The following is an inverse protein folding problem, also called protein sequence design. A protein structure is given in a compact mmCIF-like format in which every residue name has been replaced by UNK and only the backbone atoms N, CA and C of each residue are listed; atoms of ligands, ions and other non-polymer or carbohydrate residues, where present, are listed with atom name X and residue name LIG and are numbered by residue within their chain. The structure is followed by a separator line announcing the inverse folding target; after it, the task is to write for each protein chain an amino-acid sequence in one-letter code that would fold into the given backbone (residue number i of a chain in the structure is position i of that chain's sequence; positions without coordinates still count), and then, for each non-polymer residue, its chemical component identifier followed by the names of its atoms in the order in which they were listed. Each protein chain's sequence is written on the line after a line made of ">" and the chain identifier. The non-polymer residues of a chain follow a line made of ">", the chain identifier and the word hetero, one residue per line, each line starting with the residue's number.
data_IF_338783872835
#
_entry.id   IF_338783872835
#
_cell.length_a   1.000
_cell.length_b   1.000
_cell.length_c   1.000
_cell.angle_alpha   90.00
_cell.angle_beta   90.00
_cell.angle_gamma   90.00
#
_symmetry.space_group_name_H-M   'P 1'
#
loop_
_entity.id
_entity.type
_entity.pdbx_description
1 polymer ?
#
# COMPACT_ATOMS: atom_id res chain seq x y z
N UNK A 1 49.90 19.13 -9.36
CA UNK A 1 49.21 18.60 -9.97
C UNK A 1 47.71 17.84 -9.55
N UNK A 2 46.71 18.68 -9.27
CA UNK A 2 45.67 18.73 -8.03
C UNK A 2 44.39 17.66 -8.94
N UNK A 3 44.16 16.74 -8.40
CA UNK A 3 43.12 15.79 -8.51
C UNK A 3 41.98 16.18 -8.43
N UNK A 4 41.22 16.48 -9.04
CA UNK A 4 39.89 16.94 -8.30
C UNK A 4 38.84 15.71 -8.45
N UNK A 5 38.63 15.13 -7.34
CA UNK A 5 37.75 14.18 -7.17
C UNK A 5 36.13 14.70 -7.31
N UNK A 6 35.69 14.76 -8.53
CA UNK A 6 33.74 14.77 -8.77
C UNK A 6 33.31 14.06 -8.15
N UNK A 7 32.71 14.34 -6.94
CA UNK A 7 32.15 12.68 -6.48
C UNK A 7 30.34 13.38 -6.68
N UNK A 8 29.95 12.34 -8.46
CA UNK A 8 28.58 11.87 -8.65
C UNK A 8 27.41 11.79 -7.51
N UNK A 9 26.82 12.66 -6.90
CA UNK A 9 25.87 12.62 -6.63
C UNK A 9 25.28 12.31 -6.94
N UNK A 10 24.40 11.15 -6.65
CA UNK A 10 23.39 9.98 -7.33
C UNK A 10 22.00 10.36 -6.66
N UNK A 11 21.37 11.56 -7.17
CA UNK A 11 20.15 11.44 -6.86
C UNK A 11 18.73 10.77 -6.94
N UNK A 12 19.07 10.09 -6.38
CA UNK A 12 17.74 8.93 -6.05
C UNK A 12 16.62 9.74 -5.81
N UNK A 13 15.57 9.75 -6.70
CA UNK A 13 14.15 10.03 -6.42
C UNK A 13 13.82 9.37 -5.29
N UNK A 14 13.81 9.34 -4.48
CA UNK A 14 13.00 8.83 -3.21
C UNK A 14 11.53 8.72 -3.45
N UNK A 15 11.12 6.99 -3.32
CA UNK A 15 9.59 7.38 -3.39
C UNK A 15 9.07 7.46 -2.06
N UNK A 16 8.07 8.40 -2.02
CA UNK A 16 7.10 8.83 -1.30
C UNK A 16 6.42 7.81 -0.91
N UNK A 17 6.09 7.12 0.32
CA UNK A 17 5.08 6.03 0.49
C UNK A 17 4.66 6.13 2.07
N UNK A 18 3.03 6.30 1.78
CA UNK A 18 2.83 6.71 3.40
C UNK A 18 1.43 5.33 3.59
N UNK A 19 0.57 5.33 4.46
CA UNK A 19 -0.44 4.63 4.74
C UNK A 19 -1.26 5.92 5.79
N UNK A 20 -2.81 5.31 5.99
CA UNK A 20 -3.54 5.36 6.75
C UNK A 20 -4.47 3.99 7.14
N UNK A 21 -5.00 3.86 8.02
CA UNK A 21 -5.91 2.62 8.77
C UNK A 21 -7.18 3.13 9.34
N UNK A 22 -7.99 2.42 9.55
CA UNK A 22 -9.59 2.40 10.52
C UNK A 22 -9.27 1.33 11.52
N UNK A 23 -9.36 2.30 12.81
CA UNK A 23 -9.78 1.68 14.28
C UNK A 23 -10.81 0.41 14.22
N UNK A 24 -11.54 0.43 13.46
CA UNK A 24 -12.59 -0.27 13.22
C UNK A 24 -12.19 -1.87 12.57
N UNK A 25 -10.96 -1.95 12.00
CA UNK A 25 -10.58 -2.60 11.48
C UNK A 25 -9.99 -4.17 12.55
N UNK A 26 -10.82 -5.09 12.66
CA UNK A 26 -10.67 -6.21 13.04
C UNK A 26 -9.26 -7.22 12.32
N UNK A 27 -8.07 -6.74 12.81
CA UNK A 27 -7.12 -7.28 12.28
C UNK A 27 -6.30 -8.33 12.22
N UNK A 28 -6.99 -8.82 13.70
CA UNK A 28 -6.88 -9.82 13.71
C UNK A 28 -7.41 -11.21 13.23
N UNK A 29 -8.26 -11.00 12.92
CA UNK A 29 -9.25 -11.90 12.22
C UNK A 29 -9.47 -12.42 10.62
N UNK A 30 -8.51 -11.82 10.23
CA UNK A 30 -8.19 -11.46 8.48
C UNK A 30 -7.43 -12.63 7.87
N UNK A 31 -7.67 -13.83 7.45
CA UNK A 31 -7.20 -14.79 6.80
C UNK A 31 -7.08 -15.01 5.56
N UNK A 32 -8.04 -14.36 4.81
CA UNK A 32 -8.21 -14.52 3.66
C UNK A 32 -8.29 -13.42 2.58
N UNK A 33 -8.09 -12.91 1.55
CA UNK A 33 -8.21 -11.75 0.22
C UNK A 33 -8.77 -12.02 -1.12
N UNK A 34 -9.58 -11.47 -1.31
CA UNK A 34 -9.43 -11.51 -3.15
C UNK A 34 -9.59 -10.07 -3.62
N UNK A 35 -9.39 -9.97 -4.62
CA UNK A 35 -9.32 -8.69 -5.48
C UNK A 35 -10.64 -8.17 -5.97
N UNK A 36 -10.52 -6.65 -6.11
CA UNK A 36 -11.93 -6.17 -6.79
C UNK A 36 -11.21 -6.31 -8.11
N UNK A 37 -12.41 -5.69 -9.22
CA UNK A 37 -12.22 -5.64 -10.80
C UNK A 37 -11.09 -4.75 -10.82
N UNK A 38 -10.76 -4.59 -11.82
CA UNK A 38 -9.31 -4.15 -11.82
C UNK A 38 -10.62 -3.15 -13.18
N UNK A 39 -9.81 -1.70 -12.56
CA UNK A 39 -10.70 -0.83 -13.29
C UNK A 39 -10.06 0.60 -14.46
N UNK A 40 -8.25 -0.33 -14.90
CA UNK A 40 -7.83 0.24 -15.96
C UNK A 40 -8.03 -0.23 -16.95
N UNK A 41 -8.86 0.51 -17.43
CA UNK A 41 -9.43 0.44 -19.33
C UNK A 41 -8.29 0.15 -19.99
N UNK A 42 -6.89 0.58 -20.15
CA UNK A 42 -6.19 0.70 -21.15
C UNK A 42 -4.83 -0.50 -21.12
N UNK A 43 -5.09 -1.71 -20.01
CA UNK A 43 -3.91 -2.43 -19.55
C UNK A 43 -4.08 -3.27 -18.78
N UNK A 44 -4.42 -4.55 -19.24
CA UNK A 44 -5.12 -5.71 -18.63
C UNK A 44 -3.41 -6.28 -17.66
N UNK A 45 -1.77 -6.15 -18.78
CA UNK A 45 -1.12 -6.41 -18.37
C UNK A 45 -0.37 -6.09 -16.88
N UNK A 46 -0.95 -4.12 -17.11
CA UNK A 46 -0.67 -3.66 -15.69
C UNK A 46 -1.37 -4.40 -14.58
N UNK A 47 -2.55 -4.29 -14.81
CA UNK A 47 -3.33 -4.86 -13.62
C UNK A 47 -2.65 -6.17 -12.86
N UNK A 48 -2.12 -7.34 -14.07
CA UNK A 48 -1.67 -8.83 -13.54
C UNK A 48 -0.31 -8.48 -12.86
N UNK A 49 0.44 -7.23 -13.62
CA UNK A 49 1.99 -6.73 -12.99
C UNK A 49 1.76 -6.69 -11.24
N UNK A 50 0.55 -5.45 -11.11
CA UNK A 50 0.28 -5.24 -10.01
C UNK A 50 -0.38 -6.09 -8.66
N UNK A 51 -1.46 -7.32 -9.23
CA UNK A 51 -2.07 -8.01 -8.28
C UNK A 51 -1.10 -9.02 -8.15
N UNK A 52 -0.11 -9.30 -9.05
CA UNK A 52 0.77 -10.60 -8.67
C UNK A 52 1.82 -10.02 -7.65
N UNK A 53 2.47 -8.90 -7.70
CA UNK A 53 2.93 -8.16 -6.69
C UNK A 53 2.14 -8.11 -5.42
N UNK A 54 1.34 -7.50 -5.37
CA UNK A 54 0.66 -7.85 -3.67
C UNK A 54 0.15 -9.19 -3.53
N UNK A 55 -0.52 -9.97 -4.52
CA UNK A 55 -0.86 -11.21 -3.93
C UNK A 55 0.88 -12.48 -3.69
N UNK A 56 1.95 -11.74 -4.02
CA UNK A 56 3.03 -12.21 -2.95
C UNK A 56 3.47 -11.90 -1.61
N UNK A 57 2.82 -10.32 -1.78
CA UNK A 57 3.13 -9.47 -0.13
C UNK A 57 2.25 -10.02 0.75
N UNK A 58 1.21 -10.26 0.34
CA UNK A 58 -0.29 -11.12 0.95
C UNK A 58 -0.37 -12.78 1.26
N UNK A 59 0.37 -13.10 0.90
CA UNK A 59 0.59 -14.54 0.72
C UNK A 59 2.51 -14.50 1.63
N UNK A 60 3.26 -13.84 1.49
CA UNK A 60 4.29 -13.78 2.51
C UNK A 60 3.73 -13.71 3.97
N UNK A 61 2.77 -12.91 4.02
CA UNK A 61 2.48 -12.43 5.15
C UNK A 61 1.76 -13.41 6.37
N UNK A 62 1.15 -14.63 4.82
CA UNK A 62 0.26 -15.79 5.85
C UNK A 62 -1.04 -15.51 5.26
N UNK A 63 -1.44 -14.48 4.59
CA UNK A 63 -3.03 -14.75 3.88
C UNK A 63 -2.88 -15.53 2.31
N UNK A 64 -4.28 -16.27 2.74
CA UNK A 64 -4.86 -17.32 1.57
C UNK A 64 -6.02 -16.57 0.60
N UNK A 65 -5.39 -16.48 -0.59
CA UNK A 65 -6.33 -16.56 -1.85
C UNK A 65 -7.56 -16.98 -1.59
N UNK A 66 -8.88 -16.64 -1.05
CA UNK A 66 -10.37 -17.11 -1.03
C UNK A 66 -11.42 -16.40 -2.41
N UNK A 67 -12.28 -17.20 -3.03
CA UNK A 67 -13.00 -16.90 -4.34
C UNK A 67 -14.50 -16.81 -3.60
N UNK A 68 -14.44 -17.71 -2.26
CA UNK A 68 -16.06 -17.62 -2.38
C UNK A 68 -16.31 -16.75 -1.00
N UNK A 69 -15.13 -16.86 0.10
CA UNK A 69 -15.29 -15.83 0.99
C UNK A 69 -14.91 -15.35 1.47
N UNK A 70 -13.86 -14.44 1.18
CA UNK A 70 -12.51 -13.64 1.47
C UNK A 70 -13.11 -12.93 2.64
N UNK A 71 -11.85 -12.49 3.39
CA UNK A 71 -12.12 -11.86 4.59
C UNK A 71 -12.07 -10.11 4.65
N UNK A 72 -10.57 -10.01 3.28
CA UNK A 72 -10.36 -8.80 2.81
C UNK A 72 -10.60 -9.01 1.19
N UNK A 73 -11.14 -7.98 0.13
CA UNK A 73 -10.80 -7.31 -0.67
C UNK A 73 -10.27 -6.33 -0.99
N UNK A 74 -9.17 -6.77 -2.01
CA UNK A 74 -7.97 -5.62 -2.27
C UNK A 74 -8.15 -4.94 -3.52
N UNK A 75 -8.69 -3.40 -3.27
CA UNK A 75 -8.73 -2.75 -4.29
C UNK A 75 -6.83 -2.32 -4.92
N UNK A 76 -6.82 -1.36 -5.66
CA UNK A 76 -5.60 -0.99 -5.90
C UNK A 76 -6.21 0.51 -7.06
N UNK A 77 -5.54 1.45 -7.19
CA UNK A 77 -5.67 2.36 -8.45
C UNK A 77 -4.31 3.38 -8.44
N UNK A 78 -4.13 3.97 -9.69
CA UNK A 78 -3.14 4.28 -10.35
C UNK A 78 -3.43 6.03 -10.42
N UNK A 79 -3.26 6.90 -9.63
CA UNK A 79 -3.80 8.20 -9.79
C UNK A 79 -2.79 9.07 -10.78
N UNK A 80 -3.28 9.56 -11.61
CA UNK A 80 -2.53 10.14 -13.05
C UNK A 80 -2.13 11.28 -12.38
N UNK A 81 -3.12 12.28 -11.97
CA UNK A 81 -2.94 13.71 -11.43
C UNK A 81 -2.59 13.64 -9.79
N UNK A 82 -2.17 14.89 -9.50
CA UNK A 82 -2.24 15.10 -8.00
C UNK A 82 -3.37 14.60 -7.19
N UNK A 83 -3.13 14.37 -6.27
CA UNK A 83 -4.25 13.21 -4.87
C UNK A 83 -3.85 13.98 -3.93
N UNK A 84 -4.60 15.06 -3.40
CA UNK A 84 -5.00 15.70 -2.00
C UNK A 84 -6.08 14.96 -0.91
N UNK A 85 -5.85 14.37 -0.17
CA UNK A 85 -6.53 13.72 0.87
C UNK A 85 -5.95 13.92 2.53
N UNK A 86 -6.60 13.74 3.27
CA UNK A 86 -6.87 13.72 4.87
C UNK A 86 -6.88 12.45 5.59
N UNK A 87 -5.64 12.11 6.37
CA UNK A 87 -5.74 11.25 7.72
C UNK A 87 -5.28 12.09 8.95
N UNK A 88 -4.71 11.03 9.56
CA UNK A 88 -4.42 11.08 10.76
C UNK A 88 -3.31 10.54 10.92
N UNK A 89 -2.67 11.52 12.05
CA UNK A 89 -1.23 10.68 12.41
C UNK A 89 -1.51 9.84 14.02
N UNK A 90 -1.39 8.25 13.09
CA UNK A 90 -1.47 7.28 13.79
C UNK A 90 -0.26 6.72 14.76
N UNK A 91 -0.65 5.61 15.45
CA UNK A 91 0.39 4.98 16.20
C UNK A 91 1.00 4.09 14.98
N UNK A 92 2.07 3.43 14.99
CA UNK A 92 1.96 1.81 14.36
C UNK A 92 0.91 1.55 14.19
N UNK A 93 0.51 0.69 13.57
CA UNK A 93 -0.64 -0.30 13.48
C UNK A 93 -0.50 -1.46 14.50
N UNK A 94 0.90 -1.83 13.96
CA UNK A 94 1.42 -3.24 14.90
C UNK A 94 1.34 -3.32 16.58
N UNK A 95 1.04 -1.77 17.20
CA UNK A 95 1.68 -1.36 18.11
C UNK A 95 -0.34 -0.94 18.71
N UNK A 96 -1.02 -0.34 17.85
CA UNK A 96 -2.37 -0.46 17.59
C UNK A 96 -3.17 -1.97 18.35
N UNK A 97 -3.19 -2.26 17.28
CA UNK A 97 -3.49 -4.15 17.46
C UNK A 97 -3.09 -4.57 18.57
N UNK A 98 -2.00 -4.67 19.60
CA UNK A 98 -2.11 -5.12 20.44
C UNK A 98 -2.77 -4.13 21.63
N UNK A 99 -2.62 -3.15 21.69
CA UNK A 99 -3.04 -2.15 22.79
C UNK A 99 -4.50 -1.54 23.06
N UNK A 100 -5.33 -1.58 21.36
CA UNK A 100 -6.32 -1.38 21.17
C UNK A 100 -6.92 0.30 22.04
N UNK A 101 -6.07 1.39 22.32
CA UNK A 101 -6.22 2.18 22.55
C UNK A 101 -6.66 3.35 22.53
N UNK A 102 -8.37 3.17 22.98
CA UNK A 102 -8.83 4.04 22.25
C UNK A 102 -9.18 5.82 23.14
N UNK A 103 -8.25 6.11 23.80
CA UNK A 103 -7.82 7.64 24.31
C UNK A 103 -6.81 8.49 23.25
N UNK A 104 -6.31 7.79 22.15
CA UNK A 104 -5.31 8.52 21.40
C UNK A 104 -6.06 9.67 20.46
N UNK A 105 -5.38 10.88 20.74
CA UNK A 105 -5.62 11.89 20.44
C UNK A 105 -4.82 11.97 19.09
N UNK A 106 -5.21 12.09 17.84
CA UNK A 106 -4.65 11.77 17.08
C UNK A 106 -4.55 12.99 16.08
N UNK A 107 -3.79 13.84 15.74
CA UNK A 107 -3.48 14.67 14.85
C UNK A 107 -3.66 14.99 13.25
N UNK A 108 -4.69 15.68 12.93
CA UNK A 108 -5.34 15.97 11.71
C UNK A 108 -3.39 16.12 10.35
N UNK A 109 -3.47 15.36 9.38
CA UNK A 109 -2.75 15.32 8.70
C UNK A 109 -3.41 15.48 7.10
N UNK A 110 -2.94 16.79 6.10
CA UNK A 110 -3.13 16.88 4.83
C UNK A 110 -1.90 16.33 4.08
N UNK A 111 -2.30 14.96 3.09
CA UNK A 111 -1.36 14.65 2.06
C UNK A 111 -1.41 15.26 1.16
N UNK A 112 -0.30 15.80 0.30
CA UNK A 112 -0.30 16.05 -0.75
C UNK A 112 0.46 15.20 -1.70
N UNK A 113 0.13 14.25 -2.61
CA UNK A 113 0.12 12.89 -3.25
C UNK A 113 0.56 14.01 -4.73
N UNK A 114 2.15 13.45 -5.26
CA UNK A 114 2.12 13.72 -6.83
C UNK A 114 1.62 12.79 -7.92
N UNK A 115 1.26 13.45 -9.05
CA UNK A 115 1.11 12.46 -10.05
C UNK A 115 1.61 11.17 -10.03
N UNK A 116 1.11 10.57 -10.57
CA UNK A 116 1.46 8.63 -10.90
C UNK A 116 1.32 7.75 -9.40
N UNK A 117 0.28 8.11 -8.62
CA UNK A 117 0.45 7.73 -7.38
C UNK A 117 -0.03 6.18 -6.90
N UNK A 118 0.56 5.29 -6.84
CA UNK A 118 0.09 3.98 -6.59
C UNK A 118 -0.73 4.02 -5.29
N UNK A 119 -2.18 3.72 -5.41
CA UNK A 119 -2.87 3.56 -3.95
C UNK A 119 -3.19 1.86 -3.76
N UNK A 120 -3.44 1.28 -3.14
CA UNK A 120 -3.69 -0.07 -2.27
C UNK A 120 -4.60 0.27 -1.25
N UNK A 121 -5.60 -0.40 -0.98
CA UNK A 121 -6.71 -0.27 -0.08
C UNK A 121 -6.75 -1.90 0.59
N UNK A 122 -7.09 -1.96 1.51
CA UNK A 122 -7.52 -3.25 2.22
C UNK A 122 -8.84 -3.31 2.49
N UNK A 123 -9.92 -3.69 2.39
CA UNK A 123 -11.07 -3.51 2.75
C UNK A 123 -11.39 -5.07 3.25
N UNK A 124 -12.81 -4.31 4.39
CA UNK A 124 -13.22 -5.69 5.22
C UNK A 124 -14.71 -6.43 4.17
N UNK A 125 -14.48 -7.24 3.90
CA UNK A 125 -15.67 -7.91 3.21
C UNK A 125 -16.84 -7.81 3.76
N UNK A 126 -16.80 -8.10 4.60
CA UNK A 126 -18.49 -8.24 5.89
C UNK A 126 -18.95 -6.59 5.67
N UNK A 127 -18.13 -5.53 6.28
CA UNK A 127 -18.94 -4.13 6.21
C UNK A 127 -18.56 -3.19 4.89
N UNK A 128 -17.82 -3.88 3.93
CA UNK A 128 -17.00 -3.07 2.56
C UNK A 128 -16.58 -1.43 3.14
N UNK A 129 -15.95 -1.43 4.08
CA UNK A 129 -15.08 -0.24 5.16
C UNK A 129 -14.03 -0.53 4.29
N UNK A 130 -12.97 0.49 4.10
CA UNK A 130 -11.60 0.43 4.04
C UNK A 130 -10.85 0.31 5.60
N UNK A 131 -10.03 -0.46 5.38
CA UNK A 131 -9.53 -0.37 6.71
C UNK A 131 -8.30 -0.23 6.97
N UNK A 132 -7.40 -0.54 5.89
CA UNK A 132 -6.34 0.05 5.73
C UNK A 132 -6.04 0.59 4.28
N UNK A 133 -5.37 1.95 3.76
CA UNK A 133 -4.59 2.31 3.13
C UNK A 133 -2.83 2.43 2.49
N UNK A 134 -2.32 1.99 2.04
CA UNK A 134 -0.82 2.36 1.53
C UNK A 134 -0.69 2.54 0.20
N UNK A 135 0.15 3.74 0.30
CA UNK A 135 0.46 4.79 -1.59
C UNK A 135 1.67 4.90 -1.39
N UNK A 136 2.39 4.88 -2.53
CA UNK A 136 3.52 5.01 -3.38
C UNK A 136 3.08 6.32 -3.98
N UNK A 137 3.65 7.83 -3.95
CA UNK A 137 3.94 8.49 -5.22
C UNK A 137 5.35 8.97 -5.94
N UNK A 138 5.26 9.39 -6.75
CA UNK A 138 6.71 9.77 -7.78
C UNK A 138 7.00 8.62 -8.96
N UNK A 139 5.76 7.87 -9.13
CA UNK A 139 6.03 6.44 -9.85
C UNK A 139 6.53 6.91 -11.20
N UNK A 140 5.69 7.96 -11.59
CA UNK A 140 5.75 8.04 -12.95
C UNK A 140 6.74 8.82 -13.88
N UNK A 141 7.76 9.05 -13.13
CA UNK A 141 9.12 9.33 -13.74
C UNK A 141 9.90 8.66 -14.49
N UNK A 142 9.57 7.77 -14.32
CA UNK A 142 10.25 6.65 -15.14
C UNK A 142 9.39 5.74 -16.19
N UNK A 143 9.17 6.24 -17.09
CA UNK A 143 7.86 5.47 -18.16
C UNK A 143 8.88 3.90 -18.67
N UNK A 144 9.79 3.47 -18.23
CA UNK A 144 10.42 2.13 -18.65
C UNK A 144 9.72 1.32 -17.14
N UNK A 145 8.73 0.88 -17.68
CA UNK A 145 8.56 -0.14 -16.48
C UNK A 145 8.97 -1.45 -16.87
N UNK A 146 9.74 -1.64 -16.35
CA UNK A 146 10.65 -3.15 -16.32
C UNK A 146 9.78 -4.01 -15.58
N UNK A 147 10.01 -5.23 -15.93
CA UNK A 147 9.34 -6.97 -15.22
C UNK A 147 8.87 -6.91 -13.70
N UNK A 148 9.93 -5.67 -13.13
CA UNK A 148 10.07 -5.94 -11.52
C UNK A 148 9.57 -4.22 -10.76
N UNK A 149 9.01 -3.64 -11.76
CA UNK A 149 9.18 -2.71 -11.35
C UNK A 149 8.15 -2.15 -9.85
N UNK A 150 6.74 -2.79 -11.02
CA UNK A 150 5.93 -2.53 -9.36
C UNK A 150 5.51 -3.97 -8.15
N UNK A 151 7.03 -4.53 -7.85
CA UNK A 151 7.14 -5.09 -7.20
C UNK A 151 7.85 -4.60 -6.03
N UNK A 152 9.02 -3.81 -6.38
CA UNK A 152 9.67 -3.15 -5.78
C UNK A 152 8.66 -1.84 -4.62
N UNK A 153 7.84 -1.54 -5.74
CA UNK A 153 6.81 -0.54 -4.98
C UNK A 153 5.62 -0.82 -4.43
N UNK A 154 5.07 -1.99 -4.41
CA UNK A 154 4.43 -2.82 -4.03
C UNK A 154 5.00 -3.37 -2.80
N UNK A 155 6.41 -3.56 -2.15
CA UNK A 155 6.77 -4.05 -1.07
C UNK A 155 7.24 -2.93 -0.28
N UNK A 156 7.18 -1.89 -0.83
CA UNK A 156 7.83 -0.42 0.17
C UNK A 156 6.31 0.02 0.57
N UNK A 157 4.94 -0.75 0.23
CA UNK A 157 3.83 -0.10 0.49
C UNK A 157 3.65 -1.15 1.23
N UNK A 158 3.25 -2.23 1.48
CA UNK A 158 3.51 -3.73 1.97
C UNK A 158 4.46 -3.91 3.02
N UNK A 159 5.51 -2.61 3.19
CA UNK A 159 6.79 -2.58 4.10
C UNK A 159 5.73 -1.90 5.76
N UNK A 160 4.60 -0.73 5.02
CA UNK A 160 4.06 -0.51 6.10
C UNK A 160 2.73 -0.94 6.66
N UNK A 161 2.43 -2.18 6.09
CA UNK A 161 1.76 -3.65 6.57
C UNK A 161 2.33 -4.44 7.05
N UNK A 162 3.02 -4.11 8.75
CA UNK A 162 3.65 -5.33 9.65
C UNK A 162 2.79 -6.52 10.42
N UNK A 163 1.43 -6.60 9.53
CA UNK A 163 1.02 -7.84 10.01
C UNK A 163 0.82 -8.93 9.62
N UNK A 164 0.70 -10.30 10.19
CA UNK A 164 0.90 -11.65 9.64
C UNK A 164 -0.96 -11.97 10.30
N UNK A 165 -1.29 -12.52 9.00
CA UNK A 165 -2.41 -13.37 9.05
C UNK A 165 -2.35 -14.36 10.78
N UNK A 166 -3.31 -14.35 11.48
CA UNK A 166 -3.31 -15.69 12.56
C UNK A 166 -3.69 -17.07 11.90
N UNK A 167 -2.61 -17.70 11.86
CA UNK A 167 -2.55 -19.44 12.00
C UNK A 167 -3.35 -19.96 12.93
N UNK A 168 -4.59 -20.15 12.35
CA UNK A 168 -5.15 -21.17 13.13
C UNK A 168 -4.77 -23.03 13.26
#
# INVERSE_FOLDING_TARGET
>A
MLSAIVLAGCSSSRLFVEHDYSYEGHFKNYESFNFLECEFVDSTLLCSDIQDAIRHQMEARGYRVSNRSPNLLISYNIFRSDLRFRGYQQPVIKDWVVREDDDATYKRIDYNLDEGTLMISLIDAESYQVIWKGYASKMMRNQNFKNNYFKGIVRSIFDQYPLMATAK
#
